data_IF_700061639378
#
_entry.id   IF_700061639378
#
_cell.length_a   1.000
_cell.length_b   1.000
_cell.length_c   1.000
_cell.angle_alpha   90.00
_cell.angle_beta   90.00
_cell.angle_gamma   90.00
#
_symmetry.space_group_name_H-M   'P 1'
#
loop_
_entity.id
_entity.type
_entity.pdbx_description
1 polymer ?
#
# COMPACT_ATOMS: atom_id res chain seq x y z
N UNK A 1 -15.26 9.49 -10.58
CA UNK A 1 -16.27 10.53 -11.02
C UNK A 1 -15.53 11.52 -11.78
N UNK A 2 -14.96 12.31 -11.18
CA UNK A 2 -14.54 13.65 -11.29
C UNK A 2 -13.43 13.24 -12.83
N UNK A 3 -12.35 12.04 -12.63
CA UNK A 3 -11.29 11.76 -13.03
C UNK A 3 -11.50 11.64 -14.75
N UNK A 4 -12.76 10.67 -15.02
CA UNK A 4 -13.29 10.57 -16.22
C UNK A 4 -14.47 10.94 -16.86
N UNK A 5 -14.73 11.80 -16.38
CA UNK A 5 -15.66 12.98 -16.38
C UNK A 5 -17.27 12.30 -16.37
N UNK A 6 -17.31 10.90 -15.45
CA UNK A 6 -18.45 11.03 -15.18
C UNK A 6 -19.35 11.91 -14.63
N UNK A 7 -21.02 11.79 -15.40
CA UNK A 7 -21.78 12.83 -14.81
C UNK A 7 -21.35 14.53 -15.62
N UNK A 8 -20.67 14.54 -16.68
CA UNK A 8 -20.68 16.34 -16.71
C UNK A 8 -19.44 16.89 -15.68
N UNK A 9 -18.97 15.76 -14.90
CA UNK A 9 -18.18 16.37 -13.89
C UNK A 9 -16.82 17.02 -14.48
N UNK A 10 -16.36 18.08 -14.20
CA UNK A 10 -14.95 18.62 -14.71
C UNK A 10 -14.28 18.77 -13.60
N UNK A 11 -12.72 18.14 -13.86
CA UNK A 11 -11.88 18.00 -13.27
C UNK A 11 -10.95 19.12 -13.38
N UNK A 12 -10.69 20.01 -12.89
CA UNK A 12 -9.24 21.13 -13.38
C UNK A 12 -7.77 20.62 -13.02
N UNK A 13 -6.98 20.70 -14.33
CA UNK A 13 -5.49 20.37 -14.31
C UNK A 13 -4.87 20.95 -12.98
N UNK A 14 -5.10 21.46 -11.99
CA UNK A 14 -4.56 22.39 -11.11
C UNK A 14 -4.90 21.77 -9.38
N UNK A 15 -6.11 21.41 -9.68
CA UNK A 15 -6.92 20.57 -8.53
C UNK A 15 -5.64 19.29 -8.78
N UNK A 16 -5.87 18.41 -10.04
CA UNK A 16 -5.55 17.01 -10.24
C UNK A 16 -3.90 17.12 -9.47
N UNK A 17 -3.38 18.28 -10.12
CA UNK A 17 -1.42 18.61 -9.70
C UNK A 17 -1.40 18.88 -8.09
N UNK A 18 -2.38 19.30 -8.18
CA UNK A 18 -2.05 19.42 -5.83
C UNK A 18 -2.08 18.12 -5.16
N UNK A 19 -3.19 17.27 -5.97
CA UNK A 19 -3.39 16.12 -5.56
C UNK A 19 -2.31 15.13 -5.82
N UNK A 20 -2.11 15.34 -6.92
CA UNK A 20 -0.87 14.45 -7.91
C UNK A 20 0.60 14.79 -6.53
N UNK A 21 0.98 16.04 -6.05
CA UNK A 21 2.02 16.39 -5.67
C UNK A 21 1.80 15.95 -3.50
N UNK A 22 0.44 16.27 -3.22
CA UNK A 22 0.05 15.93 -2.74
C UNK A 22 0.22 13.81 -1.95
N UNK A 23 0.50 13.24 -3.24
CA UNK A 23 0.25 12.25 -3.05
C UNK A 23 1.96 11.42 -2.89
N UNK A 24 2.56 12.21 -4.04
CA UNK A 24 4.18 12.02 -3.89
C UNK A 24 4.56 12.51 -2.43
N UNK A 25 4.05 13.41 -1.89
CA UNK A 25 4.68 13.42 -0.37
C UNK A 25 4.89 12.35 0.61
N UNK A 26 3.36 11.91 0.46
CA UNK A 26 2.53 11.08 1.25
C UNK A 26 3.12 9.66 0.93
N UNK A 27 3.86 9.61 -0.29
CA UNK A 27 4.77 8.16 -0.90
C UNK A 27 5.73 8.44 0.07
N UNK A 28 6.33 9.59 -0.14
CA UNK A 28 7.93 9.90 0.11
C UNK A 28 7.45 10.01 1.87
N UNK A 29 7.19 9.74 2.59
CA UNK A 29 6.80 10.14 3.74
C UNK A 29 6.60 8.71 4.63
N UNK A 30 6.14 7.81 3.81
CA UNK A 30 5.80 6.48 4.10
C UNK A 30 6.88 5.51 3.54
N UNK A 31 7.79 5.95 2.78
CA UNK A 31 9.35 5.09 2.09
C UNK A 31 10.25 5.24 3.51
N UNK A 32 10.12 6.86 3.74
CA UNK A 32 10.99 7.22 4.88
C UNK A 32 10.70 6.68 5.95
N UNK A 33 9.14 6.68 6.86
CA UNK A 33 8.82 5.72 7.86
C UNK A 33 9.73 4.25 7.89
N UNK A 34 8.97 4.09 6.60
CA UNK A 34 9.53 2.21 6.52
C UNK A 34 10.83 2.32 6.19
N UNK A 35 12.05 2.94 6.06
CA UNK A 35 13.60 2.86 5.97
C UNK A 35 13.43 3.14 7.83
N UNK A 36 12.81 4.46 8.75
CA UNK A 36 13.60 4.69 10.33
C UNK A 36 13.15 3.09 11.06
N UNK A 37 12.00 2.34 10.69
CA UNK A 37 11.26 1.65 11.07
C UNK A 37 12.14 0.23 10.96
N UNK A 38 12.81 -0.38 10.11
CA UNK A 38 13.82 -1.35 9.57
C UNK A 38 15.32 -1.21 10.20
N UNK A 39 15.49 0.32 10.13
CA UNK A 39 16.87 0.65 10.66
C UNK A 39 16.71 0.42 12.31
N UNK A 40 15.46 0.67 12.86
CA UNK A 40 15.12 0.85 14.39
C UNK A 40 15.46 -0.73 14.78
N UNK A 41 14.92 -1.19 13.97
CA UNK A 41 15.02 -2.63 14.39
C UNK A 41 15.85 -3.58 14.17
N UNK A 42 17.18 -3.27 13.47
CA UNK A 42 18.20 -3.64 12.98
C UNK A 42 19.14 -3.61 14.09
N UNK A 43 19.02 -2.18 15.04
CA UNK A 43 19.50 -1.96 15.87
C UNK A 43 19.33 -2.31 17.39
N UNK A 44 17.84 -3.09 17.41
CA UNK A 44 17.84 -4.09 18.29
C UNK A 44 18.68 -5.91 18.11
N UNK A 45 19.22 -6.32 19.13
CA UNK A 45 19.47 -7.58 18.93
C UNK A 45 18.46 -8.56 18.47
N UNK A 46 17.46 -8.22 19.17
CA UNK A 46 16.37 -9.16 19.33
C UNK A 46 15.32 -9.37 18.32
N UNK A 47 15.13 -8.43 17.19
CA UNK A 47 14.62 -8.09 16.07
C UNK A 47 15.53 -8.52 15.17
N UNK A 48 16.88 -9.01 14.98
CA UNK A 48 17.48 -9.21 14.03
C UNK A 48 17.87 -9.98 13.13
N UNK A 49 17.01 -11.40 13.25
CA UNK A 49 16.74 -12.50 12.58
C UNK A 49 15.59 -12.10 12.60
N UNK A 50 14.42 -11.65 12.70
CA UNK A 50 13.12 -11.51 11.30
C UNK A 50 13.82 -10.02 10.59
N UNK A 51 14.19 -8.77 10.78
CA UNK A 51 14.49 -8.40 9.86
C UNK A 51 15.53 -8.91 8.40
N UNK A 52 16.40 -9.84 8.82
CA UNK A 52 17.24 -10.67 8.51
C UNK A 52 15.84 -11.72 7.68
N UNK A 53 15.53 -12.00 8.13
CA UNK A 53 13.89 -13.23 7.27
C UNK A 53 13.74 -11.99 6.13
N UNK A 54 12.83 -10.69 6.38
CA UNK A 54 12.27 -9.62 5.79
C UNK A 54 13.04 -9.33 4.61
N UNK A 55 13.99 -8.84 5.17
CA UNK A 55 15.14 -7.86 4.08
C UNK A 55 15.86 -8.99 2.98
N UNK A 56 16.22 -10.31 3.16
CA UNK A 56 17.74 -11.18 2.47
C UNK A 56 16.87 -12.64 2.05
N UNK A 57 15.91 -12.93 3.41
CA UNK A 57 16.26 -15.10 3.67
C UNK A 57 14.42 -14.73 3.36
N UNK A 58 13.64 -14.09 3.25
CA UNK A 58 12.25 -14.18 3.20
C UNK A 58 11.28 -15.38 1.95
N UNK A 59 12.53 -15.02 1.12
CA UNK A 59 11.94 -15.38 -0.23
C UNK A 59 10.88 -14.69 -0.61
N UNK A 60 9.75 -15.34 -1.11
CA UNK A 60 8.61 -14.51 -1.49
C UNK A 60 7.71 -13.29 -0.80
N UNK A 61 8.75 -13.58 0.56
CA UNK A 61 8.26 -11.76 1.52
C UNK A 61 9.08 -10.62 1.50
N UNK A 62 10.31 -11.65 1.36
CA UNK A 62 11.70 -10.66 0.94
C UNK A 62 11.21 -10.13 -0.63
N UNK A 63 10.72 -10.49 -1.83
CA UNK A 63 10.34 -10.20 -2.85
C UNK A 63 9.19 -9.29 -2.76
N UNK A 64 8.27 -9.45 -2.25
CA UNK A 64 6.99 -8.31 -1.87
C UNK A 64 7.62 -7.14 -1.03
N UNK A 65 8.35 -6.97 -0.03
CA UNK A 65 8.81 -6.17 0.55
C UNK A 65 10.09 -5.30 -0.48
N UNK A 66 10.47 -5.65 -1.46
CA UNK A 66 11.56 -4.59 -2.09
C UNK A 66 10.56 -4.52 -3.45
N UNK A 67 10.11 -5.56 -4.28
CA UNK A 67 9.52 -5.42 -5.34
C UNK A 67 8.33 -4.67 -5.16
N UNK A 68 7.79 -5.32 -4.47
CA UNK A 68 6.07 -5.11 -4.65
C UNK A 68 5.86 -3.90 -3.43
N UNK A 69 6.59 -3.69 -2.97
CA UNK A 69 6.23 -2.72 -1.73
C UNK A 69 7.28 -1.20 -2.10
N UNK A 70 8.63 -1.51 -1.64
CA UNK A 70 9.38 -0.40 -2.43
C UNK A 70 9.49 0.38 -3.49
N UNK A 71 9.63 -1.14 -4.21
CA UNK A 71 9.58 -0.15 -5.42
C UNK A 71 8.43 -0.25 -6.51
N UNK A 72 7.62 -1.25 -7.04
CA UNK A 72 5.99 -0.80 -7.09
C UNK A 72 5.54 -0.06 -6.29
N UNK A 73 5.40 0.09 -5.34
CA UNK A 73 4.30 0.81 -4.10
C UNK A 73 5.02 2.32 -3.76
N UNK A 74 6.12 2.48 -4.09
CA UNK A 74 6.67 3.84 -3.51
C UNK A 74 7.58 4.22 -4.67
N UNK A 75 9.13 3.80 -5.17
CA UNK A 75 9.76 4.48 -6.20
C UNK A 75 9.22 4.67 -7.45
N UNK A 76 8.65 3.97 -7.71
CA UNK A 76 7.78 3.24 -9.41
C UNK A 76 6.72 5.43 -9.10
N UNK A 77 6.13 4.75 -8.40
CA UNK A 77 4.86 5.90 -8.65
C UNK A 77 5.73 7.41 -8.23
N UNK A 78 6.42 7.65 -7.17
CA UNK A 78 7.75 8.87 -7.29
C UNK A 78 8.06 9.33 -8.64
N UNK A 79 8.79 8.19 -9.12
CA UNK A 79 9.09 8.36 -10.55
C UNK A 79 8.40 8.72 -11.58
N UNK A 80 7.37 8.46 -11.53
CA UNK A 80 5.80 8.57 -12.66
C UNK A 80 5.21 10.14 -11.89
N UNK A 81 5.26 10.37 -11.24
CA UNK A 81 4.78 11.48 -10.52
C UNK A 81 5.56 12.78 -10.45
N UNK A 82 6.49 12.33 -10.47
CA UNK A 82 7.99 13.76 -10.47
C UNK A 82 8.43 13.87 -11.85
N UNK A 83 7.91 12.95 -12.69
CA UNK A 83 8.44 13.23 -14.16
C UNK A 83 8.03 14.54 -14.61
N UNK A 84 8.43 14.60 -15.85
CA UNK A 84 8.70 16.27 -16.44
C UNK A 84 7.82 15.89 -17.14
N UNK A 85 7.62 15.03 -18.27
CA UNK A 85 6.30 14.87 -19.08
C UNK A 85 5.31 13.90 -18.63
N UNK A 86 5.39 13.03 -17.81
CA UNK A 86 4.44 11.82 -17.89
C UNK A 86 3.76 12.80 -16.60
N UNK A 87 3.87 13.12 -15.42
CA UNK A 87 3.86 13.55 -14.35
C UNK A 87 2.43 14.64 -14.47
N UNK A 88 2.23 15.04 -15.64
CA UNK A 88 1.41 16.27 -16.34
C UNK A 88 0.44 15.15 -16.34
N UNK A 89 0.22 14.12 -17.33
CA UNK A 89 -0.68 13.08 -17.56
C UNK A 89 -1.81 12.62 -16.67
N UNK A 90 -2.92 12.36 -17.07
CA UNK A 90 -3.91 11.96 -16.23
C UNK A 90 -3.27 10.62 -16.11
N UNK A 91 -3.23 9.75 -17.16
CA UNK A 91 -2.94 8.36 -17.15
C UNK A 91 -1.93 7.95 -16.36
N UNK A 92 -0.73 8.83 -16.00
CA UNK A 92 0.57 8.38 -15.21
C UNK A 92 0.00 8.69 -14.07
N UNK A 93 -1.17 9.35 -13.24
CA UNK A 93 -1.56 10.13 -12.41
C UNK A 93 -2.46 8.68 -11.37
N UNK A 94 -3.31 8.28 -12.35
CA UNK A 94 -3.78 7.12 -12.39
C UNK A 94 -3.34 5.65 -12.13
N UNK A 95 -2.09 5.89 -12.91
CA UNK A 95 -0.89 4.03 -12.78
C UNK A 95 -0.31 4.49 -11.49
N UNK A 96 0.51 5.70 -11.13
CA UNK A 96 0.79 6.37 -9.86
C UNK A 96 0.02 5.48 -8.66
N UNK A 97 -1.47 5.78 -9.09
CA UNK A 97 -2.25 5.58 -7.76
C UNK A 97 -2.60 4.48 -7.49
N UNK A 98 -2.85 3.82 -8.80
CA UNK A 98 -2.90 1.85 -8.70
C UNK A 98 -2.04 1.48 -7.92
N UNK A 99 -0.78 1.26 -8.33
CA UNK A 99 0.46 0.99 -8.12
C UNK A 99 0.58 1.33 -6.38
N UNK A 100 0.16 2.36 -5.95
CA UNK A 100 0.23 2.66 -4.71
C UNK A 100 -0.37 1.98 -3.76
N UNK A 101 -1.64 1.59 -4.47
CA UNK A 101 -2.55 0.59 -3.51
C UNK A 101 -2.06 -0.76 -3.87
N UNK A 102 -1.80 -1.01 -5.15
CA UNK A 102 -1.02 -2.23 -4.81
C UNK A 102 0.05 -3.03 -4.19
N UNK A 103 1.22 -1.66 -4.15
CA UNK A 103 2.27 -1.64 -3.36
C UNK A 103 1.74 -1.66 -1.67
N UNK A 104 0.76 -1.32 -1.63
CA UNK A 104 -0.16 -1.50 -0.02
C UNK A 104 0.06 -2.72 0.30
N UNK A 105 -0.68 -3.19 -0.61
CA UNK A 105 -1.43 -4.70 -0.35
C UNK A 105 -0.01 -6.02 0.14
N UNK A 106 0.95 -5.40 -0.96
CA UNK A 106 2.02 -5.75 -0.73
C UNK A 106 2.44 -5.37 0.92
N UNK A 107 2.44 -4.68 1.29
CA UNK A 107 3.16 -4.25 2.47
C UNK A 107 2.48 -4.85 3.39
N UNK A 108 0.93 -4.60 3.53
CA UNK A 108 0.03 -5.36 4.80
C UNK A 108 0.34 -6.99 4.50
N UNK A 109 0.80 -7.82 3.48
CA UNK A 109 0.78 -9.02 2.93
C UNK A 109 2.03 -9.83 3.81
N UNK A 110 3.45 -8.39 3.62
CA UNK A 110 4.74 -8.94 4.10
C UNK A 110 4.63 -8.86 5.60
N UNK A 111 4.19 -7.50 6.15
CA UNK A 111 3.79 -7.46 7.74
C UNK A 111 2.71 -8.32 8.47
N UNK A 112 1.41 -8.99 7.96
CA UNK A 112 0.72 -9.77 8.39
C UNK A 112 0.90 -10.54 8.00
N UNK A 113 1.60 -11.26 7.66
CA UNK A 113 1.61 -12.95 6.96
C UNK A 113 2.97 -12.87 7.12
N UNK A 114 3.76 -12.31 6.93
CA UNK A 114 5.50 -12.34 6.97
C UNK A 114 5.64 -12.01 8.00
N UNK A 115 5.23 -11.76 9.28
CA UNK A 115 5.51 -11.50 10.72
C UNK A 115 4.95 -12.74 11.02
N UNK A 116 3.76 -13.65 10.82
CA UNK A 116 2.77 -14.85 11.45
C UNK A 116 3.75 -15.85 11.09
N UNK A 117 4.64 -16.15 9.63
CA UNK A 117 5.51 -16.80 9.29
C UNK A 117 6.61 -16.86 9.37
N UNK A 118 7.47 -16.27 10.38
CA UNK A 118 8.37 -16.30 11.20
C UNK A 118 8.54 -16.81 12.36
N UNK A 119 9.44 -18.00 13.05
CA UNK A 119 9.27 -18.12 14.15
C UNK A 119 9.69 -17.77 15.15
N UNK A 120 8.68 -16.73 16.20
CA UNK A 120 8.99 -16.62 17.19
C UNK A 120 9.70 -16.81 18.46
N UNK A 121 11.08 -17.05 18.74
CA UNK A 121 11.29 -17.89 20.25
C UNK A 121 10.71 -16.79 21.26
N UNK A 122 10.27 -16.87 21.56
CA UNK A 122 9.18 -16.74 23.00
C UNK A 122 9.92 -16.71 23.98
N UNK A 123 10.77 -17.96 24.38
CA UNK A 123 11.51 -18.55 25.30
C UNK A 123 12.72 -19.04 25.01
N UNK A 124 13.52 -18.06 25.35
CA UNK A 124 15.38 -18.71 24.84
C UNK A 124 15.54 -20.29 25.40
N UNK A 125 16.01 -21.11 24.80
CA UNK A 125 16.25 -22.39 25.45
C UNK A 125 15.20 -23.18 25.59
N UNK A 126 13.89 -23.18 25.32
CA UNK A 126 12.67 -24.33 25.53
C UNK A 126 12.96 -24.64 24.15
N UNK A 127 12.52 -25.94 23.64
CA UNK A 127 12.24 -26.46 22.07
C UNK A 127 10.50 -26.10 21.65
N UNK A 128 11.00 -25.58 20.75
CA UNK A 128 9.82 -25.01 20.23
C UNK A 128 8.92 -26.28 19.74
N UNK A 129 7.38 -26.67 20.33
CA UNK A 129 6.78 -27.76 19.54
C UNK A 129 6.33 -26.69 18.87
N UNK A 130 6.39 -27.43 17.23
CA UNK A 130 5.78 -27.18 15.86
C UNK A 130 4.20 -27.50 16.32
N UNK A 131 3.48 -26.33 15.95
CA UNK A 131 1.97 -26.01 16.08
C UNK A 131 1.55 -26.97 14.38
N UNK A 132 2.38 -27.02 13.67
CA UNK A 132 2.15 -26.97 12.15
C UNK A 132 1.58 -26.05 11.30
N UNK A 133 1.30 -25.50 11.90
CA UNK A 133 0.04 -24.39 11.09
C UNK A 133 1.06 -22.83 10.34
N UNK A 134 1.41 -22.08 11.34
CA UNK A 134 2.41 -21.09 11.45
C UNK A 134 4.12 -21.01 11.08
N UNK A 135 4.37 -22.10 12.19
CA UNK A 135 6.08 -21.96 13.13
C UNK A 135 6.82 -23.30 12.12
N UNK A 136 6.31 -23.94 10.92
CA UNK A 136 6.95 -24.73 9.50
C UNK A 136 7.88 -25.99 10.90
N UNK A 137 8.17 -26.78 10.51
CA UNK A 137 8.75 -28.34 10.79
C UNK A 137 10.13 -27.84 10.99
N UNK A 138 10.74 -27.85 12.06
CA UNK A 138 12.26 -27.82 12.36
C UNK A 138 12.58 -26.24 12.43
N UNK A 139 11.68 -25.24 12.59
CA UNK A 139 11.84 -23.82 12.87
C UNK A 139 11.60 -22.95 11.23
N UNK A 140 11.55 -24.12 10.09
CA UNK A 140 11.49 -23.26 8.78
C UNK A 140 10.00 -22.45 8.47
N UNK A 141 10.44 -21.70 7.95
CA UNK A 141 9.23 -20.71 7.84
C UNK A 141 8.08 -21.48 7.11
N UNK A 142 6.45 -21.61 6.90
CA UNK A 142 5.84 -22.35 6.35
C UNK A 142 5.32 -20.72 5.21
N UNK A 143 4.80 -21.35 3.90
CA UNK A 143 4.20 -20.34 3.26
C UNK A 143 2.92 -20.39 3.17
N UNK A 144 2.19 -19.77 3.54
CA UNK A 144 0.66 -19.19 3.89
C UNK A 144 -0.01 -18.93 2.70
N UNK A 145 -1.07 -20.23 2.12
CA UNK A 145 -1.79 -20.20 1.20
C UNK A 145 -3.26 -19.94 1.27
N UNK A 146 -4.00 -18.52 1.46
CA UNK A 146 -5.11 -18.20 1.52
C UNK A 146 -6.00 -19.34 0.87
N UNK A 147 -7.24 -19.62 1.64
CA UNK A 147 -7.96 -20.46 1.29
C UNK A 147 -9.04 -19.85 0.50
N UNK A 148 -10.29 -20.33 -0.36
CA UNK A 148 -11.06 -19.41 -1.19
C UNK A 148 -12.23 -18.84 -0.78
N UNK A 149 -12.50 -19.44 0.59
CA UNK A 149 -13.47 -18.38 1.70
C UNK A 149 -12.98 -17.08 2.38
N UNK A 150 -11.00 -17.39 2.31
CA UNK A 150 -10.58 -16.30 3.16
C UNK A 150 -10.43 -14.66 1.78
N UNK A 151 -9.76 -15.55 0.90
CA UNK A 151 -10.01 -14.85 -0.45
C UNK A 151 -11.52 -14.05 -0.34
N UNK A 152 -12.47 -14.57 -0.71
CA UNK A 152 -13.62 -13.58 -1.05
C UNK A 152 -14.16 -12.98 0.27
N UNK A 153 -14.15 -13.45 1.46
CA UNK A 153 -13.79 -12.74 2.40
C UNK A 153 -13.32 -10.98 2.46
N UNK A 154 -12.20 -11.15 2.21
CA UNK A 154 -11.17 -9.98 1.91
C UNK A 154 -12.05 -8.84 0.44
N UNK A 155 -12.26 -9.87 -0.53
CA UNK A 155 -12.94 -9.41 -1.86
C UNK A 155 -14.44 -8.14 -1.51
N UNK A 156 -15.36 -9.35 0.14
CA UNK A 156 -16.51 -9.11 0.28
C UNK A 156 -16.27 -7.60 1.24
N UNK A 157 -15.08 -7.66 2.01
CA UNK A 157 -14.65 -6.49 2.70
C UNK A 157 -14.47 -5.18 2.24
N UNK A 158 -14.09 -5.31 0.86
CA UNK A 158 -13.75 -4.18 -0.28
C UNK A 158 -15.27 -3.44 -0.81
N UNK A 159 -15.94 -4.70 -1.43
CA UNK A 159 -17.11 -4.82 -1.62
C UNK A 159 -18.40 -3.76 -1.12
N UNK A 160 -17.92 -4.40 -0.11
CA UNK A 160 -19.05 -3.81 1.01
C UNK A 160 -18.40 -1.94 1.50
N UNK A 161 -17.39 -1.67 1.38
CA UNK A 161 -17.00 -0.57 1.23
C UNK A 161 -16.89 0.35 -0.12
N UNK A 162 -16.88 -0.44 -0.89
CA UNK A 162 -16.99 0.81 -2.14
C UNK A 162 -18.83 1.06 -2.27
N UNK A 163 -19.67 -0.07 -1.66
CA UNK A 163 -21.22 0.02 -1.75
C UNK A 163 -21.21 1.27 -0.88
N UNK A 164 -21.01 1.09 0.54
CA UNK A 164 -20.89 2.48 1.53
C UNK A 164 -20.89 3.33 0.78
N UNK A 165 -19.26 3.52 0.07
CA UNK A 165 -18.99 4.89 -0.24
C UNK A 165 -20.28 5.38 -1.49
N UNK A 166 -20.16 4.44 -2.69
CA UNK A 166 -21.57 4.73 -3.33
C UNK A 166 -22.58 5.46 -2.71
N UNK A 167 -23.24 4.60 -1.98
CA UNK A 167 -24.33 5.15 -1.47
C UNK A 167 -24.17 6.59 -0.12
N UNK A 168 -23.03 6.41 0.17
CA UNK A 168 -22.65 8.29 0.80
C UNK A 168 -22.89 8.94 -0.28
N UNK A 169 -22.40 8.78 -1.46
CA UNK A 169 -22.05 9.91 -2.64
C UNK A 169 -22.97 10.36 -3.08
N UNK A 170 -24.57 9.49 -3.42
CA UNK A 170 -25.69 9.59 -3.77
C UNK A 170 -26.58 10.27 -2.60
N UNK A 171 -26.33 9.77 -1.66
CA UNK A 171 -27.44 9.87 -0.48
C UNK A 171 -27.18 11.58 0.00
N UNK A 172 -25.91 11.97 0.42
CA UNK A 172 -25.14 12.75 1.32
C UNK A 172 -24.77 14.43 0.35
N UNK A 173 -25.22 14.40 -0.42
CA UNK A 173 -24.73 15.46 -1.89
C UNK A 173 -23.88 16.18 -1.62
N UNK A 174 -22.69 15.68 -1.37
CA UNK A 174 -21.20 16.34 -0.63
C UNK A 174 -20.68 17.13 -1.56
N UNK A 175 -20.72 16.36 -2.79
CA UNK A 175 -19.59 16.31 -3.83
C UNK A 175 -20.04 17.75 -4.99
N UNK A 176 -18.90 18.89 -5.19
CA UNK A 176 -19.39 19.79 -5.94
C UNK A 176 -19.84 19.45 -7.31
N UNK A 177 -20.72 20.42 -7.72
CA UNK A 177 -21.16 20.52 -9.22
C UNK A 177 -20.04 19.74 -9.97
N UNK A 178 -18.67 21.29 -9.99
CA UNK A 178 -17.58 21.26 -11.35
C UNK A 178 -16.24 21.29 -10.45
N UNK A 179 -15.13 20.95 -10.40
CA UNK A 179 -14.21 20.89 -10.08
C UNK A 179 -13.43 21.88 -10.77
N UNK A 180 -13.56 22.36 -12.19
CA UNK A 180 -12.62 23.09 -12.97
C UNK A 180 -12.13 24.25 -12.28
N UNK A 181 -11.32 24.51 -13.06
CA UNK A 181 -9.62 25.74 -12.00
C UNK A 181 -10.80 26.58 -12.04
N UNK A 182 -11.61 27.36 -12.93
CA UNK A 182 -12.39 28.55 -12.69
C UNK A 182 -12.89 28.77 -11.02
N UNK A 183 -13.59 27.46 -10.78
CA UNK A 183 -14.53 27.09 -9.72
C UNK A 183 -13.68 26.70 -8.44
N UNK A 184 -12.49 26.11 -8.67
CA UNK A 184 -11.74 25.60 -7.42
C UNK A 184 -10.77 26.61 -6.98
N UNK A 185 -10.29 27.73 -8.06
CA UNK A 185 -9.26 28.36 -7.72
C UNK A 185 -9.45 30.11 -8.13
N UNK A 186 -10.45 30.59 -7.61
CA UNK A 186 -11.11 31.73 -8.25
C UNK A 186 -9.96 32.82 -8.19
N UNK A 187 -8.33 32.83 -7.61
CA UNK A 187 -7.51 33.64 -7.35
C UNK A 187 -6.81 33.44 -8.62
N UNK A 188 -6.41 32.26 -9.49
CA UNK A 188 -5.61 32.34 -10.34
C UNK A 188 -6.43 32.87 -11.40
N UNK A 189 -5.70 34.05 -11.80
CA UNK A 189 -6.09 35.23 -12.69
C UNK A 189 -4.74 35.38 -13.14
#
# INVERSE_FOLDING_TARGET
IFTFNADNRELGDTVLFRLKNLLGVFVAAVLFFTLMYHLTNLYGAENHEYEKFILLDGGIYTLLFWGGWVLLGGLVPMGLVYHPALGKTRGAIIAASSLVILGGFSAIYVIVIGGQAFPMAMFPGKTIVSSGFFDGVNGATMAYSPSLPEFLLGLGGVAIVLLLTLIAVRMLCFLPASLADEVADPHHG
#
